data_IF_296627097724
#
_entry.id   IF_296627097724
#
_cell.length_a   1.000
_cell.length_b   1.000
_cell.length_c   1.000
_cell.angle_alpha   90.00
_cell.angle_beta   90.00
_cell.angle_gamma   90.00
#
_symmetry.space_group_name_H-M   'P 1'
#
loop_
_entity.id
_entity.type
_entity.pdbx_description
1 polymer ?
#
# COMPACT_ATOMS: atom_id res chain seq x y z
N UNK A 1 16.20 5.21 -16.82
CA UNK A 1 15.65 4.32 -15.73
C UNK A 1 15.74 5.84 -14.66
N UNK A 2 14.32 5.48 -13.55
CA UNK A 2 14.02 6.06 -12.75
C UNK A 2 14.53 5.99 -11.83
N UNK A 3 15.74 6.73 -11.58
CA UNK A 3 16.21 6.53 -9.94
C UNK A 3 16.47 7.82 -9.78
N UNK A 4 15.76 8.37 -8.34
CA UNK A 4 16.23 9.62 -7.69
C UNK A 4 16.82 9.59 -6.52
N UNK A 5 17.30 10.95 -5.96
CA UNK A 5 17.32 11.01 -4.55
C UNK A 5 17.00 12.19 -4.39
N UNK A 6 16.15 12.02 -3.10
CA UNK A 6 15.28 13.62 -2.57
C UNK A 6 16.82 14.19 -1.46
N UNK A 7 16.44 15.40 -1.34
CA UNK A 7 17.23 16.13 0.11
C UNK A 7 16.27 17.09 0.27
N UNK A 8 16.73 16.87 1.67
CA UNK A 8 16.16 17.91 2.60
C UNK A 8 14.52 17.96 2.99
N UNK A 9 14.11 16.59 2.36
CA UNK A 9 12.55 15.67 2.96
C UNK A 9 12.62 14.81 4.18
N UNK A 10 11.88 14.99 5.21
CA UNK A 10 12.33 14.25 6.55
C UNK A 10 10.77 13.64 6.42
N UNK A 11 11.00 12.03 6.79
CA UNK A 11 9.78 11.30 7.41
C UNK A 11 9.38 11.72 8.38
N UNK A 12 8.12 12.91 8.63
CA UNK A 12 7.82 13.11 9.54
C UNK A 12 7.00 12.01 10.43
N UNK A 13 6.33 11.08 10.41
CA UNK A 13 5.34 10.23 10.61
C UNK A 13 4.11 9.69 9.89
N UNK A 14 3.48 8.61 10.29
CA UNK A 14 2.22 7.36 9.78
C UNK A 14 1.53 7.34 10.84
N UNK A 15 0.62 6.94 10.29
CA UNK A 15 -0.66 6.38 11.19
C UNK A 15 -1.80 5.67 10.31
N UNK A 16 -2.53 4.29 10.42
CA UNK A 16 -3.11 3.46 10.00
C UNK A 16 -3.76 3.41 10.53
N UNK A 17 -5.01 3.39 10.00
CA UNK A 17 -6.44 2.71 9.65
C UNK A 17 -6.89 1.52 9.22
N UNK A 18 -7.21 0.75 10.04
CA UNK A 18 -8.38 -0.70 9.44
C UNK A 18 -9.64 -0.74 9.96
N UNK A 19 -10.45 -1.82 9.17
CA UNK A 19 -11.94 -1.88 9.75
C UNK A 19 -11.29 -2.86 10.72
N UNK A 20 -12.66 -2.79 11.97
CA UNK A 20 -13.10 -3.37 13.41
C UNK A 20 -13.16 -4.23 12.90
N UNK A 21 -14.08 -4.60 11.91
CA UNK A 21 -14.80 -5.90 10.87
C UNK A 21 -13.50 -6.93 10.67
N UNK A 22 -13.60 -8.47 11.28
CA UNK A 22 -12.60 -9.25 10.99
C UNK A 22 -13.34 -10.26 10.02
N UNK A 23 -12.57 -10.68 9.23
CA UNK A 23 -12.99 -12.05 8.40
C UNK A 23 -11.99 -12.69 8.25
N UNK A 24 -12.33 -14.46 8.91
CA UNK A 24 -11.71 -15.01 9.16
C UNK A 24 -11.79 -15.96 7.52
N UNK A 25 -10.40 -16.47 6.56
CA UNK A 25 -10.11 -17.06 5.81
C UNK A 25 -11.16 -18.88 5.99
N UNK A 26 -10.73 -19.15 7.36
CA UNK A 26 -11.27 -20.81 8.01
C UNK A 26 -12.79 -20.83 8.68
N UNK A 27 -13.09 -19.57 9.00
CA UNK A 27 -14.68 -20.26 9.49
C UNK A 27 -15.82 -19.45 8.90
N UNK A 28 -15.34 -18.15 8.27
CA UNK A 28 -16.13 -17.36 7.54
C UNK A 28 -16.60 -17.65 6.05
N UNK A 29 -16.09 -18.94 5.80
CA UNK A 29 -16.41 -19.96 4.45
C UNK A 29 -17.52 -20.38 4.00
N UNK A 30 -18.06 -20.54 3.13
CA UNK A 30 -18.96 -21.87 2.95
C UNK A 30 -18.61 -23.11 3.25
N UNK A 31 -19.42 -23.88 4.39
CA UNK A 31 -19.05 -25.26 4.83
C UNK A 31 -18.33 -26.36 3.43
N UNK A 32 -18.44 -26.43 2.45
CA UNK A 32 -18.00 -27.01 1.03
C UNK A 32 -16.52 -26.93 0.66
N UNK A 33 -16.27 -24.74 0.61
CA UNK A 33 -15.12 -24.99 0.87
C UNK A 33 -14.03 -24.61 1.72
N UNK A 34 -14.12 -25.52 2.85
CA UNK A 34 -13.34 -24.97 3.98
C UNK A 34 -12.21 -26.03 3.63
N UNK A 35 -12.18 -27.06 3.61
CA UNK A 35 -11.05 -27.83 3.10
C UNK A 35 -10.16 -27.41 1.62
N UNK A 36 -10.85 -26.38 0.83
CA UNK A 36 -9.85 -26.03 0.36
C UNK A 36 -9.16 -24.72 0.59
N UNK A 37 -9.96 -24.08 1.24
CA UNK A 37 -9.62 -23.01 2.23
C UNK A 37 -8.45 -23.22 3.18
N UNK A 38 -8.70 -24.25 3.84
CA UNK A 38 -7.20 -25.09 4.62
C UNK A 38 -6.24 -24.97 3.90
N UNK A 39 -6.17 -25.65 2.47
CA UNK A 39 -5.19 -25.43 1.90
C UNK A 39 -4.39 -24.37 1.31
N UNK A 40 -5.36 -23.64 0.74
CA UNK A 40 -5.20 -21.79 0.52
C UNK A 40 -4.45 -20.94 1.48
N UNK A 41 -4.79 -21.41 2.73
CA UNK A 41 -4.41 -20.22 3.93
C UNK A 41 -2.96 -21.14 4.52
N UNK A 42 -2.71 -21.90 3.97
CA UNK A 42 -1.21 -23.16 4.31
C UNK A 42 -0.23 -22.23 2.73
N UNK A 43 -0.65 -22.13 1.83
CA UNK A 43 0.30 -21.22 1.27
C UNK A 43 0.10 -19.89 1.09
N UNK A 44 -0.82 -19.26 1.13
CA UNK A 44 -0.72 -17.51 1.11
C UNK A 44 -0.61 -17.43 1.94
N UNK A 45 -0.89 -17.94 3.72
CA UNK A 45 -0.42 -17.32 4.35
C UNK A 45 -1.50 -16.40 5.28
N UNK A 46 -2.50 -16.22 4.58
CA UNK A 46 -3.31 -15.00 5.06
C UNK A 46 -4.31 -15.96 6.14
N UNK A 47 -4.50 -15.45 7.67
CA UNK A 47 -5.52 -16.11 8.46
C UNK A 47 -6.80 -15.54 8.69
N UNK A 48 -6.24 -14.20 8.58
CA UNK A 48 -7.74 -12.77 8.59
C UNK A 48 -7.33 -11.93 7.85
N UNK A 49 -8.65 -11.24 7.92
CA UNK A 49 -8.58 -10.49 7.11
C UNK A 49 -9.28 -9.03 7.64
N UNK A 50 -9.65 -7.94 7.01
CA UNK A 50 -9.68 -6.63 7.76
C UNK A 50 -11.23 -6.29 6.48
N UNK A 51 -12.36 -5.70 6.53
CA UNK A 51 -13.14 -5.66 5.55
C UNK A 51 -14.05 -4.63 6.27
N UNK A 52 -14.05 -3.70 5.43
CA UNK A 52 -14.91 -2.26 5.71
C UNK A 52 -16.13 -2.30 5.56
N UNK A 53 -17.22 -1.43 6.22
CA UNK A 53 -18.99 -1.63 6.04
C UNK A 53 -19.30 -1.32 4.72
N UNK A 54 -20.58 -1.60 4.63
CA UNK A 54 -20.82 -1.49 3.15
C UNK A 54 -21.15 0.17 2.71
N UNK A 55 -20.97 0.77 3.86
CA UNK A 55 -21.14 2.28 3.40
C UNK A 55 -19.82 3.25 4.07
N UNK A 56 -18.94 2.00 3.93
CA UNK A 56 -17.30 2.77 4.08
C UNK A 56 -16.66 2.50 3.75
N UNK A 57 -15.98 3.72 3.03
CA UNK A 57 -14.85 3.94 2.05
C UNK A 57 -13.60 3.78 2.25
N UNK A 58 -12.42 3.98 1.24
CA UNK A 58 -11.17 3.91 1.77
C UNK A 58 -11.09 5.56 2.28
N UNK A 59 -11.78 6.52 2.08
CA UNK A 59 -11.75 7.85 2.40
C UNK A 59 -11.73 7.90 3.59
N UNK A 60 -12.57 7.27 4.01
CA UNK A 60 -13.02 7.04 6.12
C UNK A 60 -11.98 6.76 6.22
N UNK A 61 -11.67 5.79 6.53
CA UNK A 61 -10.25 5.00 6.52
C UNK A 61 -9.65 5.76 6.88
N UNK A 62 -8.88 6.23 5.61
CA UNK A 62 -7.62 7.77 5.11
C UNK A 62 -8.15 9.12 6.29
N UNK A 63 -9.16 9.01 6.35
CA UNK A 63 -9.51 10.21 7.00
C UNK A 63 -9.07 10.03 8.77
N UNK A 64 -9.76 9.13 8.88
CA UNK A 64 -9.40 8.49 10.56
C UNK A 64 -7.65 8.65 10.74
N UNK A 65 -6.91 7.97 9.75
CA UNK A 65 -5.12 7.38 9.91
C UNK A 65 -5.19 9.03 9.73
N UNK A 66 -5.13 10.31 9.27
CA UNK A 66 -4.92 11.49 8.52
C UNK A 66 -4.95 12.40 9.84
N UNK A 67 -6.05 12.29 10.15
CA UNK A 67 -7.10 12.75 11.94
C UNK A 67 -5.71 12.88 13.17
N UNK A 68 -5.95 11.14 13.46
CA UNK A 68 -4.86 10.79 14.37
C UNK A 68 -3.42 11.17 14.02
N UNK A 69 -2.70 11.25 12.51
CA UNK A 69 -1.49 11.41 12.40
C UNK A 69 -0.97 13.27 12.61
N UNK A 70 -2.01 14.11 12.32
CA UNK A 70 -2.05 15.51 12.18
C UNK A 70 -2.42 15.92 13.97
N UNK A 71 -3.19 14.80 14.69
CA UNK A 71 -2.52 14.97 16.29
C UNK A 71 -1.61 14.93 16.76
N UNK A 72 -1.17 13.88 16.40
CA UNK A 72 -0.06 13.16 16.91
C UNK A 72 1.62 13.96 16.50
N UNK A 73 1.29 14.56 15.32
CA UNK A 73 2.46 15.71 15.07
C UNK A 73 2.21 17.16 15.61
N UNK A 74 0.77 17.45 16.03
CA UNK A 74 0.65 18.63 16.52
C UNK A 74 0.76 19.79 15.19
N UNK A 75 0.75 19.10 14.21
CA UNK A 75 0.25 19.95 13.06
C UNK A 75 -0.76 20.89 12.91
N UNK A 76 -0.86 21.74 12.58
CA UNK A 76 -1.81 22.79 12.22
C UNK A 76 -2.73 22.52 10.91
N UNK A 77 -3.95 22.24 10.53
CA UNK A 77 -4.54 22.23 8.97
C UNK A 77 -3.85 22.99 8.03
N UNK A 78 -3.62 24.75 8.82
CA UNK A 78 -3.01 25.92 8.34
C UNK A 78 -1.68 25.37 7.40
N UNK A 79 -1.02 24.50 8.07
CA UNK A 79 0.90 23.97 7.37
C UNK A 79 0.38 22.80 6.60
N UNK A 80 -0.27 22.46 6.42
CA UNK A 80 -0.49 21.40 5.09
C UNK A 80 -0.44 21.86 3.65
N UNK A 81 0.21 21.79 2.93
CA UNK A 81 0.26 22.21 1.84
C UNK A 81 0.01 21.37 1.00
N UNK A 82 0.27 20.25 1.08
CA UNK A 82 -0.15 19.11 -0.28
C UNK A 82 -0.88 17.92 0.62
N UNK A 83 -2.00 17.26 -0.46
CA UNK A 83 -2.28 16.10 0.05
C UNK A 83 -2.47 15.31 -1.55
N UNK A 84 -1.87 14.39 -1.54
CA UNK A 84 -1.81 13.46 -2.47
C UNK A 84 -2.35 12.19 -1.75
N UNK A 85 -3.41 11.61 -2.60
CA UNK A 85 -4.48 10.38 -2.54
C UNK A 85 -4.15 9.28 -3.59
N UNK A 86 -3.30 8.27 -2.83
CA UNK A 86 -3.24 7.22 -3.89
C UNK A 86 -3.96 5.94 -3.89
N UNK A 87 -4.93 5.51 -4.64
CA UNK A 87 -6.35 4.59 -4.74
C UNK A 87 -6.75 3.89 -5.85
N UNK A 88 -6.91 3.03 -5.97
CA UNK A 88 -7.39 2.26 -7.08
C UNK A 88 -9.40 2.15 -6.73
N UNK A 89 -9.60 2.67 -5.32
CA UNK A 89 -10.84 2.31 -5.46
C UNK A 89 -11.74 3.99 -4.59
N UNK A 90 -11.42 4.81 -5.53
CA UNK A 90 -12.03 5.95 -5.47
C UNK A 90 -13.25 6.16 -4.83
N UNK A 91 -13.64 7.36 -3.62
CA UNK A 91 -15.14 7.90 -4.05
C UNK A 91 -16.37 7.95 -5.24
N UNK A 92 -15.28 8.34 -5.28
CA UNK A 92 -16.40 8.82 -6.76
C UNK A 92 -15.39 8.31 -8.47
N UNK A 93 -15.87 8.53 -9.45
CA UNK A 93 -14.89 8.89 -10.74
C UNK A 93 -14.50 10.29 -11.03
N UNK A 94 -15.50 11.05 -10.38
CA UNK A 94 -15.28 12.50 -10.27
C UNK A 94 -16.16 12.89 -9.19
N UNK A 95 -15.59 13.96 -8.17
CA UNK A 95 -14.42 14.68 -8.11
C UNK A 95 -13.44 13.87 -7.97
N UNK A 96 -12.11 14.23 -7.50
CA UNK A 96 -11.33 13.38 -6.93
C UNK A 96 -11.36 13.30 -5.56
N UNK A 97 -11.06 12.13 -4.95
CA UNK A 97 -11.12 11.85 -3.62
C UNK A 97 -10.45 12.98 -2.89
N UNK A 98 -9.16 13.18 -3.09
CA UNK A 98 -8.34 14.27 -2.60
C UNK A 98 -8.94 15.53 -2.34
N UNK A 99 -9.81 16.26 -3.37
CA UNK A 99 -10.91 17.28 -3.19
C UNK A 99 -11.78 17.08 -1.88
N UNK A 100 -12.01 16.14 -1.89
CA UNK A 100 -13.09 15.65 -0.36
C UNK A 100 -12.62 15.49 0.58
N UNK A 101 -11.70 14.53 0.56
CA UNK A 101 -10.52 14.77 1.84
C UNK A 101 -10.24 16.28 2.03
N UNK A 102 -9.36 16.73 1.35
CA UNK A 102 -9.10 18.24 1.49
C UNK A 102 -10.08 19.31 1.99
N UNK A 103 -11.05 18.94 1.76
CA UNK A 103 -12.51 19.38 2.71
C UNK A 103 -12.94 19.02 4.00
N UNK A 104 -12.98 17.76 4.08
CA UNK A 104 -13.60 16.64 5.43
C UNK A 104 -12.04 17.44 6.57
N UNK A 105 -11.10 17.10 5.80
CA UNK A 105 -9.71 17.31 6.99
C UNK A 105 -9.66 18.71 7.21
N UNK A 106 -10.43 20.04 6.83
CA UNK A 106 -10.21 21.56 6.67
C UNK A 106 -9.35 21.78 6.47
N UNK A 107 -8.40 21.11 5.42
CA UNK A 107 -7.26 22.07 5.25
C UNK A 107 -7.56 23.45 4.03
N UNK A 108 -6.35 24.39 4.11
CA UNK A 108 -6.86 25.24 3.24
C UNK A 108 -7.17 25.38 2.04
N UNK A 109 -7.77 25.77 1.27
CA UNK A 109 -8.07 26.39 0.07
C UNK A 109 -6.59 26.43 -0.98
N UNK A 110 -5.53 26.67 -0.37
CA UNK A 110 -3.96 26.42 -0.79
C UNK A 110 -3.68 25.59 -0.75
N UNK A 111 -4.13 24.55 -0.24
CA UNK A 111 -3.34 23.51 -0.08
C UNK A 111 -3.81 22.30 -1.81
N UNK A 112 -2.41 22.05 -2.51
CA UNK A 112 -2.56 20.98 -3.75
C UNK A 112 -3.11 19.78 -3.40
N UNK A 113 -4.20 19.42 -4.23
CA UNK A 113 -4.88 18.24 -3.41
C UNK A 113 -5.22 17.31 -4.72
N UNK A 114 -4.36 16.45 -5.15
CA UNK A 114 -5.12 15.49 -5.96
C UNK A 114 -4.64 14.34 -5.94
N UNK A 115 -5.72 12.99 -6.62
CA UNK A 115 -5.54 11.57 -6.74
C UNK A 115 -4.12 11.11 -7.34
N UNK A 116 -4.18 9.70 -6.90
CA UNK A 116 -3.30 8.79 -8.69
C UNK A 116 -3.25 7.52 -8.31
N UNK A 117 -3.50 7.42 -9.62
CA UNK A 117 -3.84 5.80 -9.51
C UNK A 117 -3.39 4.66 -9.57
N UNK A 118 -2.71 4.40 -8.59
CA UNK A 118 -1.75 3.36 -8.01
C UNK A 118 -2.66 2.28 -7.31
N UNK A 119 -1.86 0.94 -7.42
CA UNK A 119 -2.18 -0.12 -6.31
C UNK A 119 -1.30 -0.74 -5.47
N UNK A 120 -0.71 -1.85 -5.40
CA UNK A 120 0.25 -2.38 -4.87
C UNK A 120 1.65 -1.63 -4.71
N UNK A 121 2.19 -1.19 -5.84
CA UNK A 121 3.09 -0.35 -5.98
C UNK A 121 3.47 0.78 -5.46
N UNK A 122 1.90 1.44 -4.97
CA UNK A 122 1.98 2.94 -5.06
C UNK A 122 2.89 3.63 -3.98
N UNK A 123 3.28 2.98 -2.46
CA UNK A 123 3.82 3.64 -1.63
C UNK A 123 4.84 4.27 -1.78
N UNK A 124 5.95 4.00 -2.13
CA UNK A 124 7.26 4.05 -2.97
C UNK A 124 7.25 5.29 -4.28
N UNK A 125 6.18 5.11 -4.61
CA UNK A 125 5.76 6.52 -5.74
C UNK A 125 5.20 7.50 -5.52
N UNK A 126 4.11 7.45 -4.48
CA UNK A 126 3.36 8.16 -3.66
C UNK A 126 4.54 8.85 -2.84
N UNK A 127 5.71 8.31 -1.73
CA UNK A 127 6.66 8.89 -0.97
C UNK A 127 7.44 9.50 -2.17
N UNK A 128 7.80 8.91 -3.49
CA UNK A 128 8.55 10.26 -3.48
C UNK A 128 8.27 11.36 -4.89
N UNK A 129 6.94 11.23 -4.95
CA UNK A 129 6.23 12.23 -5.42
C UNK A 129 5.70 13.52 -4.78
N UNK A 130 5.38 13.25 -3.24
CA UNK A 130 5.09 14.11 -2.75
C UNK A 130 6.38 14.68 -2.13
N UNK A 131 7.45 13.97 -1.90
CA UNK A 131 8.99 14.44 -1.66
C UNK A 131 9.69 15.60 -2.49
N UNK A 132 9.35 15.20 -3.71
CA UNK A 132 9.90 16.05 -5.15
C UNK A 132 8.76 17.18 -4.89
N UNK A 133 7.49 17.55 -4.71
CA UNK A 133 7.02 18.73 -4.49
C UNK A 133 7.84 19.22 -3.30
N UNK A 134 8.09 19.02 -1.83
CA UNK A 134 8.96 19.35 -1.07
C UNK A 134 10.35 19.48 -1.69
N UNK A 135 11.23 19.16 -2.25
CA UNK A 135 12.53 19.40 -2.44
C UNK A 135 12.40 20.13 -3.40
N UNK A 136 11.13 20.31 -4.58
CA UNK A 136 11.15 21.75 -5.53
C UNK A 136 10.90 23.06 -4.50
N UNK A 137 10.76 22.94 -3.57
CA UNK A 137 10.21 24.65 -2.75
C UNK A 137 9.35 24.87 -2.42
N UNK A 138 8.37 24.45 -3.21
CA UNK A 138 6.72 24.94 -3.02
C UNK A 138 5.81 24.29 -2.06
N UNK A 139 6.69 23.26 -1.20
CA UNK A 139 5.60 22.81 -0.37
C UNK A 139 6.64 22.10 0.77
N UNK A 140 5.93 22.51 2.20
CA UNK A 140 6.69 22.65 3.76
C UNK A 140 6.50 20.94 4.13
N UNK A 141 5.13 21.64 4.32
CA UNK A 141 4.63 19.84 5.26
C UNK A 141 3.40 19.45 3.74
N UNK A 142 3.59 18.05 3.73
CA UNK A 142 2.56 17.55 2.93
C UNK A 142 1.89 16.32 3.50
N UNK A 143 0.59 15.74 2.80
CA UNK A 143 0.22 14.29 3.20
C UNK A 143 -0.03 13.21 2.66
N UNK A 144 0.85 12.20 2.42
CA UNK A 144 0.14 10.85 1.39
C UNK A 144 -0.91 10.38 2.35
N UNK A 145 -2.03 9.75 1.51
CA UNK A 145 -3.11 8.86 2.17
C UNK A 145 -3.15 7.75 0.73
N UNK A 146 -2.70 6.67 1.26
CA UNK A 146 -2.18 5.15 0.82
C UNK A 146 -3.56 3.91 1.06
N UNK A 147 -4.06 3.88 0.49
CA UNK A 147 -5.32 2.29 0.36
C UNK A 147 -5.89 2.46 -0.81
N UNK A 148 -6.99 1.10 -0.65
CA UNK A 148 -7.54 0.52 -0.77
C UNK A 148 -8.95 0.11 -0.10
N UNK A 149 -10.08 -0.32 -0.79
CA UNK A 149 -11.30 -0.99 -0.30
C UNK A 149 -11.61 -1.94 -1.38
N UNK A 150 -11.30 -2.89 -1.10
CA UNK A 150 -11.81 -4.17 -2.12
C UNK A 150 -12.12 -5.13 -1.73
N UNK A 151 -11.73 -5.61 -0.35
CA UNK A 151 -12.14 -7.01 0.55
C UNK A 151 -13.33 -7.60 -0.02
N UNK A 152 -13.63 -8.67 0.02
CA UNK A 152 -15.10 -9.40 -0.13
C UNK A 152 -14.91 -10.55 0.54
N UNK A 153 -15.83 -11.06 1.44
CA UNK A 153 -16.07 -12.71 1.89
C UNK A 153 -15.66 -13.76 0.90
N UNK A 154 -15.82 -13.29 -0.31
CA UNK A 154 -15.72 -14.54 -1.10
C UNK A 154 -13.80 -14.52 -1.56
N UNK A 155 -13.45 -13.48 -1.40
CA UNK A 155 -11.85 -13.72 -2.12
C UNK A 155 -10.94 -13.64 -0.12
N UNK A 156 -10.61 -14.60 -0.41
CA UNK A 156 -9.46 -14.63 0.26
C UNK A 156 -7.89 -14.25 0.58
N UNK A 157 -7.88 -13.27 -0.09
CA UNK A 157 -6.74 -11.99 -0.06
C UNK A 157 -6.86 -11.18 0.29
N UNK A 158 -7.82 -10.37 -0.87
CA UNK A 158 -7.14 -8.79 -0.19
C UNK A 158 -8.15 -8.28 1.27
N UNK A 159 -7.31 -7.29 1.76
CA UNK A 159 -8.02 -6.64 3.14
C UNK A 159 -7.97 -5.03 2.75
N UNK A 160 -9.29 -4.64 3.51
CA UNK A 160 -9.61 -3.17 3.32
C UNK A 160 -8.40 -2.50 4.21
N UNK A 161 -7.79 -0.91 3.96
CA UNK A 161 -7.25 -0.25 4.91
C UNK A 161 -7.20 0.74 4.38
N UNK A 162 -6.67 2.18 4.99
CA UNK A 162 -6.62 3.62 4.80
C UNK A 162 -5.53 3.86 5.76
N UNK A 163 -4.42 4.86 5.05
CA UNK A 163 -2.89 5.09 6.00
C UNK A 163 -2.52 6.96 5.51
N UNK A 164 -1.99 7.51 6.43
CA UNK A 164 -1.74 8.63 6.12
C UNK A 164 -0.33 8.80 6.84
N UNK A 165 0.24 9.41 5.31
CA UNK A 165 2.02 9.51 5.88
C UNK A 165 2.15 10.95 5.88
N UNK A 166 3.16 11.11 6.59
CA UNK A 166 3.91 12.81 6.84
C UNK A 166 4.86 12.89 6.04
N UNK A 167 5.42 13.79 5.31
CA UNK A 167 6.73 14.63 4.81
C UNK A 167 6.67 15.54 4.87
N UNK A 168 7.93 16.32 5.22
CA UNK A 168 7.93 17.73 5.52
C UNK A 168 9.51 17.97 5.27
N UNK A 169 9.51 19.55 4.37
CA UNK A 169 11.10 20.02 4.43
C UNK A 169 12.04 20.14 5.72
N UNK A 170 12.95 19.87 5.59
CA UNK A 170 14.13 20.09 6.93
C UNK A 170 15.20 19.52 6.07
N UNK A 171 15.86 20.76 6.26
CA UNK A 171 17.52 21.36 5.93
C UNK A 171 18.12 20.22 6.32
N UNK A 172 19.02 19.06 5.85
CA UNK A 172 20.16 18.71 6.13
C UNK A 172 19.73 17.37 6.49
N UNK A 173 18.47 16.74 6.00
CA UNK A 173 17.89 15.69 6.80
C UNK A 173 18.59 14.69 5.43
N UNK A 174 18.87 12.99 5.74
CA UNK A 174 19.52 12.32 5.39
C UNK A 174 18.70 12.56 4.11
N UNK A 175 19.48 12.07 3.03
CA UNK A 175 18.50 11.54 1.52
C UNK A 175 17.59 10.50 1.59
N UNK A 176 16.55 10.59 0.85
CA UNK A 176 15.62 9.28 0.23
C UNK A 176 16.36 8.82 -1.23
N UNK A 177 16.79 7.92 -0.86
CA UNK A 177 16.48 7.40 -2.43
C UNK A 177 15.86 6.40 -3.17
N UNK A 178 15.29 6.30 -4.45
CA UNK A 178 14.37 5.43 -5.09
C UNK A 178 14.74 5.09 -6.30
N UNK A 179 13.98 3.52 -6.73
CA UNK A 179 14.27 3.21 -7.80
C UNK A 179 12.60 3.13 -8.17
N UNK A 180 11.89 3.61 -9.04
CA UNK A 180 10.30 3.25 -9.83
C UNK A 180 10.32 2.85 -11.21
N UNK A 181 9.84 1.44 -11.45
CA UNK A 181 9.79 1.07 -12.73
C UNK A 181 8.39 0.64 -13.50
N UNK A 182 8.34 0.44 -14.35
CA UNK A 182 7.41 0.04 -15.09
C UNK A 182 7.11 -1.09 -16.45
N UNK A 183 6.29 -2.27 -16.12
CA UNK A 183 6.06 -2.76 -17.69
C UNK A 183 4.67 -3.09 -17.61
N UNK A 184 4.22 -2.08 -18.98
CA UNK A 184 2.69 -2.33 -19.47
C UNK A 184 2.46 -3.37 -20.13
N UNK A 185 3.61 -3.89 -20.33
CA UNK A 185 3.20 -5.55 -21.26
C UNK A 185 2.43 -6.37 -20.68
N UNK A 186 2.67 -6.50 -19.00
CA UNK A 186 2.33 -7.19 -18.62
C UNK A 186 1.04 -6.76 -17.82
N UNK A 187 -0.01 -5.80 -18.77
CA UNK A 187 -1.47 -4.96 -17.55
C UNK A 187 -2.48 -5.90 -17.20
N UNK A 188 -2.02 -7.00 -18.47
CA UNK A 188 -3.45 -7.90 -18.10
C UNK A 188 -3.41 -9.25 -16.92
N UNK A 189 -2.16 -8.96 -16.33
CA UNK A 189 -2.00 -10.26 -14.91
C UNK A 189 -2.59 -9.66 -13.99
N UNK A 190 -3.26 -8.92 -13.84
CA UNK A 190 -3.61 -7.71 -13.04
C UNK A 190 -4.89 -6.77 -13.19
N UNK A 191 -5.79 -6.76 -13.66
CA UNK A 191 -6.93 -6.27 -14.21
C UNK A 191 -8.42 -6.19 -13.54
N UNK A 192 -8.74 -4.87 -13.87
CA UNK A 192 -10.47 -4.74 -13.42
C UNK A 192 -10.84 -4.52 -15.23
N UNK A 193 -11.34 -5.07 -15.74
CA UNK A 193 -11.75 -4.99 -17.65
C UNK A 193 -12.97 -4.35 -17.31
N UNK A 194 -13.30 -4.08 -16.69
CA UNK A 194 -15.19 -3.34 -16.51
C UNK A 194 -15.37 -2.55 -15.45
N UNK A 195 -15.84 -0.95 -16.03
CA UNK A 195 -15.88 -0.08 -15.26
C UNK A 195 -15.27 1.11 -15.67
N UNK A 196 -14.76 0.96 -16.64
CA UNK A 196 -14.03 1.78 -17.09
C UNK A 196 -14.72 2.36 -18.64
N UNK A 197 -14.24 3.57 -19.12
CA UNK A 197 -14.66 4.23 -20.51
C UNK A 197 -14.06 3.08 -21.52
N UNK A 198 -13.43 1.92 -22.00
CA UNK A 198 -13.27 0.94 -22.63
C UNK A 198 -14.20 0.11 -22.45
N UNK A 199 -14.87 -0.14 -21.58
CA UNK A 199 -15.90 -1.49 -21.05
C UNK A 199 -16.26 -1.38 -20.05
N UNK A 200 -17.43 -0.09 -20.61
CA UNK A 200 -18.39 0.74 -19.86
C UNK A 200 -19.69 -0.67 -18.76
N UNK A 201 -19.71 -0.42 -17.33
CA UNK A 201 -20.48 -1.26 -17.09
C UNK A 201 -22.13 -1.42 -17.53
N UNK A 202 -22.55 -3.21 -18.01
CA UNK A 202 -24.08 -3.42 -18.34
C UNK A 202 -24.37 -4.46 -17.36
N UNK A 203 -25.55 -4.82 -17.98
CA UNK A 203 -26.43 -5.73 -16.77
C UNK A 203 -25.59 -6.76 -16.90
N UNK A 204 -24.95 -7.56 -18.42
CA UNK A 204 -24.59 -8.77 -18.50
C UNK A 204 -22.89 -9.17 -17.68
N UNK A 205 -22.57 -8.21 -17.05
CA UNK A 205 -21.37 -7.94 -16.31
C UNK A 205 -21.54 -8.18 -15.09
N UNK A 206 -22.61 -7.69 -14.38
CA UNK A 206 -23.24 -8.67 -13.04
C UNK A 206 -23.89 -9.59 -12.82
N UNK A 207 -24.13 -10.11 -13.74
CA UNK A 207 -24.24 -12.09 -14.00
C UNK A 207 -23.64 -12.69 -13.76
N UNK A 208 -23.30 -13.74 -12.79
CA UNK A 208 -22.16 -14.35 -12.52
C UNK A 208 -22.18 -15.10 -13.49
N UNK A 209 -21.04 -15.87 -13.68
CA UNK A 209 -21.10 -17.50 -14.50
C UNK A 209 -20.15 -18.03 -13.38
N UNK A 210 -19.97 -19.70 -14.22
CA UNK A 210 -19.41 -20.36 -13.90
C UNK A 210 -18.14 -21.00 -13.79
N UNK A 211 -17.29 -20.44 -13.49
CA UNK A 211 -15.70 -20.56 -13.86
C UNK A 211 -15.38 -22.38 -14.36
N UNK A 212 -15.78 -22.70 -13.65
CA UNK A 212 -15.00 -24.30 -12.87
C UNK A 212 -16.10 -25.23 -12.27
N UNK A 213 -16.40 -26.50 -12.41
CA UNK A 213 -16.78 -27.52 -12.09
C UNK A 213 -17.14 -27.44 -9.79
N UNK A 214 -16.15 -26.96 -9.73
CA UNK A 214 -16.27 -26.44 -8.34
C UNK A 214 -16.68 -25.88 -7.46
N UNK A 215 -17.95 -24.92 -8.72
CA UNK A 215 -18.25 -23.55 -8.26
C UNK A 215 -18.00 -22.20 -7.56
N UNK A 216 -16.66 -22.18 -8.78
CA UNK A 216 -16.39 -21.20 -8.19
C UNK A 216 -17.27 -20.25 -9.39
N UNK A 217 -17.88 -19.03 -8.66
CA UNK A 217 -18.34 -18.03 -9.54
C UNK A 217 -17.92 -16.73 -10.00
N UNK A 218 -17.88 -15.79 -10.77
CA UNK A 218 -17.31 -14.96 -11.06
C UNK A 218 -18.18 -13.46 -11.83
N UNK A 219 -18.01 -12.84 -11.54
CA UNK A 219 -18.89 -11.62 -12.78
C UNK A 219 -17.58 -10.89 -13.67
N UNK A 220 -17.95 -10.22 -14.53
CA UNK A 220 -17.01 -9.57 -15.21
C UNK A 220 -16.31 -8.79 -14.54
N UNK A 221 -16.96 -7.79 -13.98
CA UNK A 221 -16.63 -6.71 -12.79
C UNK A 221 -15.83 -7.02 -11.99
N UNK A 222 -15.08 -8.26 -11.64
CA UNK A 222 -14.27 -8.81 -10.39
C UNK A 222 -12.87 -8.96 -10.96
N UNK A 223 -12.26 -8.34 -10.28
CA UNK A 223 -10.84 -8.65 -10.56
C UNK A 223 -10.10 -9.88 -10.63
N UNK A 224 -9.63 -9.60 -12.09
CA UNK A 224 -8.88 -11.05 -12.50
C UNK A 224 -7.61 -10.74 -12.43
N UNK A 225 -7.13 -12.19 -11.93
CA UNK A 225 -5.74 -11.74 -11.12
C UNK A 225 -5.04 -13.14 -11.89
N UNK A 226 -3.82 -13.43 -12.82
CA UNK A 226 -3.10 -14.01 -13.16
C UNK A 226 -1.70 -14.59 -11.82
N UNK A 227 -1.88 -15.88 -11.37
CA UNK A 227 -1.64 -15.72 -10.40
C UNK A 227 0.33 -16.36 -10.35
N UNK A 228 0.31 -17.20 -11.81
CA UNK A 228 1.61 -17.62 -12.38
C UNK A 228 2.28 -16.13 -12.48
N UNK A 229 1.60 -15.15 -13.69
CA UNK A 229 2.30 -14.24 -14.05
C UNK A 229 2.79 -12.91 -12.99
N UNK A 230 2.04 -12.86 -11.95
CA UNK A 230 2.56 -12.05 -11.19
C UNK A 230 3.72 -12.89 -9.99
N UNK A 231 3.40 -14.36 -9.47
CA UNK A 231 4.42 -14.72 -9.10
C UNK A 231 5.87 -14.60 -9.95
N UNK A 232 5.82 -14.90 -11.23
CA UNK A 232 7.18 -14.74 -12.26
C UNK A 232 7.67 -13.01 -12.09
N UNK A 233 6.80 -12.73 -12.10
CA UNK A 233 7.06 -10.90 -12.11
C UNK A 233 7.76 -10.24 -10.92
N UNK A 234 6.84 -11.05 -9.83
CA UNK A 234 7.39 -10.58 -8.75
C UNK A 234 8.69 -11.28 -8.11
N UNK A 235 9.24 -12.54 -8.59
CA UNK A 235 10.38 -13.37 -8.32
C UNK A 235 11.72 -12.70 -9.05
N UNK A 236 11.09 -11.98 -10.30
CA UNK A 236 12.13 -11.93 -11.24
C UNK A 236 12.54 -10.21 -10.88
N UNK A 237 11.50 -8.96 -11.23
CA UNK A 237 11.81 -8.31 -10.74
C UNK A 237 12.00 -7.47 -9.18
N UNK A 238 11.91 -8.30 -8.17
CA UNK A 238 11.54 -7.12 -6.89
C UNK A 238 13.25 -7.61 -6.44
N UNK A 239 14.13 -8.81 -6.62
CA UNK A 239 14.84 -8.85 -5.97
C UNK A 239 16.44 -7.66 -6.53
N UNK A 240 16.48 -7.81 -7.80
CA UNK A 240 17.24 -7.21 -8.55
C UNK A 240 17.16 -5.52 -8.62
N UNK A 241 15.61 -5.13 -7.99
CA UNK A 241 14.82 -3.84 -7.95
C UNK A 241 16.12 -3.38 -6.50
N UNK A 242 15.74 -3.92 -5.57
CA UNK A 242 16.13 -4.00 -4.09
C UNK A 242 18.13 -3.96 -4.03
N UNK A 243 18.49 -4.94 -4.93
CA UNK A 243 19.82 -4.57 -5.25
C UNK A 243 20.36 -3.60 -6.01
N UNK A 244 19.61 -3.05 -7.03
CA UNK A 244 19.84 -1.90 -7.39
C UNK A 244 20.21 -0.59 -6.67
N UNK A 245 18.38 -0.44 -5.78
CA UNK A 245 18.14 0.79 -5.01
C UNK A 245 19.75 0.84 -3.76
N UNK A 246 19.97 -0.43 -3.78
CA UNK A 246 21.13 -0.33 -2.53
C UNK A 246 23.08 -0.04 -3.17
N UNK A 247 22.85 -0.41 -4.37
CA UNK A 247 24.20 0.11 -5.23
C UNK A 247 24.02 1.42 -5.47
N UNK A 248 22.75 2.07 -6.24
CA UNK A 248 22.98 3.00 -5.98
C UNK A 248 23.35 4.26 -5.00
N UNK A 249 22.41 3.68 -3.91
CA UNK A 249 22.43 4.41 -2.43
C UNK A 249 24.03 4.31 -1.85
N UNK A 250 24.47 3.30 -2.41
CA UNK A 250 25.78 3.51 -2.01
C UNK A 250 25.85 2.28 -0.51
N UNK A 251 24.99 1.75 -0.36
CA UNK A 251 24.28 1.23 1.07
C UNK A 251 24.90 -0.73 0.82
N UNK A 252 24.93 -1.33 1.91
CA UNK A 252 24.86 -2.85 1.71
C UNK A 252 23.59 -3.04 2.61
N UNK A 253 22.93 -4.30 2.63
CA UNK A 253 21.96 -5.09 3.22
C UNK A 253 21.93 -4.80 4.54
N UNK A 254 23.79 -5.15 5.28
CA UNK A 254 23.56 -5.13 6.52
C UNK A 254 23.25 -4.01 7.17
N UNK A 255 23.24 -2.94 6.66
CA UNK A 255 22.67 -1.19 6.94
C UNK A 255 21.71 -0.93 6.99
N UNK A 256 20.70 -1.82 6.17
CA UNK A 256 19.20 -1.74 6.53
C UNK A 256 19.21 -2.70 7.41
N UNK A 257 17.53 -1.30 8.46
CA UNK A 257 17.31 -2.12 9.36
C UNK A 257 16.37 -3.51 8.98
N UNK A 258 15.30 -2.68 8.47
CA UNK A 258 14.28 -3.10 8.29
C UNK A 258 13.61 -3.26 6.55
N UNK A 259 13.69 -4.30 6.20
CA UNK A 259 13.00 -4.40 4.33
C UNK A 259 11.54 -4.86 4.37
N UNK A 260 10.48 -4.29 3.83
CA UNK A 260 9.06 -3.82 4.10
C UNK A 260 8.96 -4.08 2.95
N UNK A 261 8.04 -5.09 2.51
CA UNK A 261 8.03 -5.44 0.93
C UNK A 261 6.35 -5.58 1.39
N UNK A 262 5.70 -5.08 0.17
CA UNK A 262 3.87 -5.37 -0.53
C UNK A 262 3.71 -6.41 -0.13
N UNK A 263 2.56 -6.80 0.96
CA UNK A 263 2.56 -8.03 1.45
C UNK A 263 1.57 -8.62 0.48
N UNK A 264 1.90 -9.79 -0.77
CA UNK A 264 1.17 -10.29 -1.64
C UNK A 264 0.76 -11.47 -1.10
N UNK A 265 1.04 -12.13 -0.76
CA UNK A 265 0.96 -13.33 -0.11
C UNK A 265 2.59 -13.99 0.51
N UNK A 266 2.30 -15.30 1.24
CA UNK A 266 3.78 -15.69 1.77
C UNK A 266 4.88 -16.78 0.98
N UNK A 267 4.04 -17.21 -0.08
CA UNK A 267 5.01 -18.00 -1.09
C UNK A 267 5.75 -16.86 -1.84
N UNK A 268 5.10 -15.39 -2.39
CA UNK A 268 5.88 -14.56 -3.29
C UNK A 268 7.14 -13.93 -1.99
N UNK A 269 6.24 -13.30 -1.12
CA UNK A 269 7.04 -13.11 -0.40
C UNK A 269 8.46 -13.59 0.70
N UNK A 270 8.21 -14.92 0.49
CA UNK A 270 9.54 -15.86 1.11
C UNK A 270 10.52 -16.00 0.10
N UNK A 271 9.74 -16.33 -1.44
CA UNK A 271 10.71 -16.22 -2.56
C UNK A 271 11.80 -15.24 -2.42
N UNK A 272 11.06 -14.42 -2.57
CA UNK A 272 11.88 -12.61 -2.26
C UNK A 272 12.74 -12.73 -1.47
N UNK A 273 12.29 -12.81 -0.14
CA UNK A 273 13.20 -12.69 1.24
C UNK A 273 14.51 -13.63 0.79
N UNK A 274 14.07 -14.80 0.37
CA UNK A 274 15.25 -15.97 0.29
C UNK A 274 16.01 -15.43 -0.81
N UNK A 275 15.71 -15.18 -2.24
CA UNK A 275 16.83 -14.55 -2.92
C UNK A 275 17.56 -13.57 -2.94
N UNK A 276 17.34 -12.62 -1.57
CA UNK A 276 17.87 -11.75 -1.38
C UNK A 276 18.67 -12.06 -0.22
N UNK A 277 18.68 -12.98 0.50
CA UNK A 277 19.40 -14.16 1.61
C UNK A 277 19.16 -13.17 2.67
N UNK A 278 17.69 -12.35 3.29
CA UNK A 278 17.48 -11.63 4.04
C UNK A 278 17.21 -12.35 5.15
N UNK A 279 17.30 -12.33 6.56
CA UNK A 279 17.12 -12.95 7.60
C UNK A 279 15.74 -12.66 8.04
N UNK A 280 14.96 -13.51 8.46
CA UNK A 280 13.43 -13.14 8.95
C UNK A 280 13.33 -12.22 9.68
N UNK A 281 14.11 -11.73 10.83
CA UNK A 281 13.71 -10.64 11.75
C UNK A 281 13.94 -9.23 11.36
N UNK A 282 14.87 -9.66 10.12
CA UNK A 282 14.75 -8.05 9.08
C UNK A 282 13.50 -8.08 8.56
N UNK A 283 12.55 -8.89 8.08
CA UNK A 283 11.36 -8.92 6.78
C UNK A 283 10.22 -8.84 7.62
N UNK A 284 9.89 -8.16 8.66
CA UNK A 284 8.56 -7.93 8.61
C UNK A 284 7.01 -8.42 8.09
N UNK A 285 6.08 -9.16 8.26
CA UNK A 285 4.78 -9.20 8.07
C UNK A 285 3.69 -9.51 8.35
N UNK A 286 2.33 -8.82 7.76
CA UNK A 286 1.10 -8.47 8.57
C UNK A 286 0.35 -9.48 7.59
N UNK A 287 0.83 -10.26 6.59
CA UNK A 287 -0.38 -11.65 5.74
C UNK A 287 -1.06 -12.09 6.72
N UNK A 288 -0.81 -12.52 7.86
CA UNK A 288 -1.50 -13.81 8.99
C UNK A 288 -2.87 -12.92 9.26
N UNK A 289 -2.39 -11.44 9.67
CA UNK A 289 -3.43 -10.87 10.55
C UNK A 289 -4.29 -10.08 9.53
N UNK A 290 -3.34 -9.65 8.15
CA UNK A 290 -4.15 -8.41 7.83
C UNK A 290 -4.35 -8.57 6.30
N UNK A 291 -3.77 -9.57 5.88
CA UNK A 291 -4.25 -10.14 4.33
C UNK A 291 -3.46 -9.43 3.48
N UNK A 292 -3.45 -9.24 2.10
CA UNK A 292 -2.92 -8.27 1.27
C UNK A 292 -4.13 -6.93 1.60
N UNK A 293 -3.50 -5.57 1.79
CA UNK A 293 -3.98 -4.93 1.65
C UNK A 293 -3.58 -3.43 0.72
N UNK A 294 -3.26 -4.09 -0.36
CA UNK A 294 -2.89 -3.35 -1.60
C UNK A 294 -1.68 -2.07 -1.54
N UNK A 295 -2.15 -0.76 -1.56
CA UNK A 295 -0.84 0.27 -1.41
C UNK A 295 -0.72 0.23 0.34
N UNK A 296 -1.37 -0.04 0.70
CA UNK A 296 -1.25 0.25 2.37
C UNK A 296 -0.47 -0.62 2.82
N UNK A 297 -0.13 -2.18 2.29
CA UNK A 297 0.52 -2.76 2.50
C UNK A 297 1.69 -2.83 3.79
N UNK A 298 2.78 -1.66 2.95
CA UNK A 298 3.71 -0.89 3.63
C UNK A 298 3.16 -0.85 5.08
N UNK A 299 2.67 0.62 4.67
CA UNK A 299 2.28 1.54 6.04
C UNK A 299 1.40 0.81 7.15
N UNK A 300 0.86 -0.71 6.78
CA UNK A 300 0.31 -1.18 7.51
C UNK A 300 1.38 -2.04 8.47
N UNK A 301 2.39 -2.60 7.05
CA UNK A 301 3.37 -3.32 8.25
C UNK A 301 3.78 -2.83 8.96
N UNK A 302 4.41 -1.54 8.86
CA UNK A 302 5.32 -0.37 9.65
C UNK A 302 4.54 -0.27 10.72
N UNK A 303 3.26 0.22 10.93
CA UNK A 303 2.12 0.02 12.03
C UNK A 303 2.17 -0.82 13.03
N UNK A 304 1.76 -1.79 12.38
CA UNK A 304 1.35 -3.11 13.13
C UNK A 304 2.58 -3.77 13.98
N UNK A 305 3.89 -3.65 13.23
CA UNK A 305 5.05 -4.88 13.56
C UNK A 305 6.46 -3.91 14.16
N UNK A 306 6.49 -2.98 13.90
CA UNK A 306 7.27 -1.94 13.93
C UNK A 306 7.60 -0.59 14.19
N UNK A 307 6.23 -0.46 14.77
CA UNK A 307 6.28 1.23 14.81
C UNK A 307 6.57 1.54 15.78
N UNK A 308 7.45 1.17 17.14
CA UNK A 308 7.91 0.86 18.65
C UNK A 308 9.05 1.27 18.54
N UNK A 309 9.95 0.53 17.38
CA UNK A 309 10.99 0.50 17.21
C UNK A 309 11.31 1.83 15.88
N UNK A 310 10.42 2.10 15.34
CA UNK A 310 11.02 2.88 14.21
C UNK A 310 10.62 4.40 14.72
N UNK A 311 9.80 4.29 15.91
CA UNK A 311 9.75 5.79 16.90
C UNK A 311 10.55 6.22 18.28
N UNK A 312 11.43 5.10 18.15
CA UNK A 312 12.41 4.74 19.45
C UNK A 312 13.75 5.41 19.03
N UNK A 313 14.33 5.24 17.86
CA UNK A 313 15.56 5.95 17.35
C UNK A 313 15.21 5.89 15.88
N UNK A 314 17.07 5.63 15.30
CA UNK A 314 17.02 6.17 13.46
C UNK A 314 17.19 4.77 13.30
N UNK A 315 16.48 4.48 11.94
CA UNK A 315 16.64 3.33 11.73
C UNK A 315 16.43 3.08 10.04
N UNK A 316 17.25 2.73 9.27
CA UNK A 316 17.06 2.89 7.92
C UNK A 316 16.29 1.77 7.46
N UNK A 317 15.29 1.99 6.56
CA UNK A 317 14.13 1.09 6.03
C UNK A 317 14.23 1.17 4.26
N UNK A 318 14.78 0.07 4.00
CA UNK A 318 13.97 -0.34 2.47
C UNK A 318 12.77 -0.53 2.39
N UNK A 319 11.74 -0.03 1.66
CA UNK A 319 10.51 -0.30 1.24
C UNK A 319 10.20 -0.63 -0.17
N UNK A 320 9.80 -1.33 -0.41
CA UNK A 320 9.72 -1.83 -1.63
C UNK A 320 7.93 -2.62 -2.10
N UNK A 321 7.00 -1.93 -2.66
CA UNK A 321 6.25 -1.90 -3.65
C UNK A 321 6.11 -2.60 -4.94
N UNK A 322 5.28 -3.32 -5.53
CA UNK A 322 4.96 -3.96 -6.56
C UNK A 322 3.77 -4.84 -6.28
N UNK A 323 3.14 -4.97 -8.11
CA UNK A 323 1.99 -5.69 -8.32
C UNK A 323 1.32 -4.77 -9.51
N UNK A 324 -0.08 -4.39 -9.40
CA UNK A 324 -0.67 -4.07 -10.83
C UNK A 324 0.06 -3.19 -11.69
N UNK A 325 -0.01 -3.10 -12.87
CA UNK A 325 0.33 -2.22 -13.70
C UNK A 325 1.20 -2.84 -15.31
N UNK A 326 2.10 -3.86 -15.27
CA UNK A 326 2.88 -4.29 -13.63
C UNK A 326 3.41 -3.20 -13.66
N UNK A 327 4.02 -3.08 -12.27
CA UNK A 327 4.71 -1.50 -11.49
C UNK A 327 5.68 -2.28 -10.45
N UNK A 328 6.42 -1.72 -9.65
CA UNK A 328 7.53 -1.75 -9.05
C UNK A 328 7.92 -0.34 -8.50
N UNK A 329 8.15 -0.26 -7.17
CA UNK A 329 9.09 0.85 -6.82
C UNK A 329 9.74 0.72 -5.33
N UNK A 330 11.10 0.79 -5.32
CA UNK A 330 11.75 0.74 -4.59
C UNK A 330 12.27 2.20 -3.51
N UNK A 331 12.57 2.38 -1.89
CA UNK A 331 12.69 3.50 -1.22
C UNK A 331 13.36 3.24 -0.62
N UNK A 332 14.96 3.63 -0.23
CA UNK A 332 15.86 3.81 1.02
C UNK A 332 15.64 5.32 1.50
N UNK A 333 15.08 4.56 3.24
CA UNK A 333 15.13 6.21 3.82
C UNK A 333 15.41 5.52 5.02
N UNK A 334 16.20 6.38 5.77
CA UNK A 334 16.09 7.08 7.04
C UNK A 334 15.30 7.68 7.88
N UNK A 335 14.91 7.21 8.88
CA UNK A 335 13.35 7.43 9.87
C UNK A 335 13.97 7.56 10.80
N UNK A 336 14.11 9.01 11.74
CA UNK A 336 14.59 9.13 12.92
C UNK A 336 13.58 10.54 13.15
N UNK A 337 13.20 10.74 14.96
CA UNK A 337 11.66 11.24 15.35
C UNK A 337 10.68 11.17 14.45
N UNK A 338 10.35 10.15 13.97
CA UNK A 338 9.05 9.83 13.23
C UNK A 338 7.87 9.84 14.38
N UNK A 339 6.40 9.91 14.20
CA UNK A 339 5.71 9.89 14.65
C UNK A 339 4.84 8.94 14.41
N UNK A 340 4.54 6.90 15.06
CA UNK A 340 3.91 5.99 14.62
C UNK A 340 2.92 6.00 15.63
N UNK A 341 2.11 6.47 16.05
CA UNK A 341 0.45 6.26 16.53
C UNK A 341 0.31 4.79 16.33
N UNK A 342 -0.49 4.08 17.58
CA UNK A 342 -1.18 2.72 17.52
C UNK A 342 -1.94 2.65 16.29
N UNK A 343 -1.85 1.81 15.61
CA UNK A 343 -2.94 1.32 14.69
C UNK A 343 -4.78 1.44 15.18
N UNK A 344 -5.34 2.11 14.40
CA UNK A 344 -6.56 1.99 14.87
C UNK A 344 -7.76 1.64 14.10
N UNK A 345 -8.46 0.83 14.66
CA UNK A 345 -9.55 0.43 14.19
C UNK A 345 -11.02 1.02 14.43
N UNK A 346 -11.24 1.77 12.83
CA UNK A 346 -12.68 2.12 12.61
C UNK A 346 -14.30 1.07 12.21
#
# INVERSE_FOLDING_TARGET
MATSTLKNVRFAGMATCVPKRVISNLTDCKPQLRAERERLVRNIGIETRRMAQEWQCFSDLAFDAAERLLESLEWKREEVDALIVVTQSPDYLAPATASILQDRLGLPHSTVAFDVNLGCSAYPFALNLLGSLIAAGGVKKGLVLVGDRGASVNDPIFSDAGTATALEFCEGAPPMHFDLNSDGSGYKAIILPVGGHREPVGVQHLMPFREDENDHWHRAIDLQLDGTAVLSFSTQRVPPAVEKLLDYAGASKDEVDYFVFHQANRMINETIRKKLGLPVEKVPSTLRDFGNTSGASLPVTMTARINRELEAGRNRVLLCGFGIGLSWGTCLVDIEGAKFPDLIES
#
